data_IF_512701368199
#
_entry.id   IF_512701368199
#
_cell.length_a   1.000
_cell.length_b   1.000
_cell.length_c   1.000
_cell.angle_alpha   90.00
_cell.angle_beta   90.00
_cell.angle_gamma   90.00
#
_symmetry.space_group_name_H-M   'P 1'
#
loop_
_entity.id
_entity.type
_entity.pdbx_description
1 polymer ?
#
# COMPACT_ATOMS: atom_id res chain seq x y z
N UNK A 1 -20.79 -28.18 -23.10
CA UNK A 1 -20.60 -27.11 -23.09
C UNK A 1 -20.27 -26.57 -21.57
N UNK A 2 -18.58 -26.21 -22.02
CA UNK A 2 -17.82 -25.86 -21.01
C UNK A 2 -18.10 -24.51 -20.64
N UNK A 3 -18.38 -23.48 -19.88
CA UNK A 3 -18.65 -21.89 -19.83
C UNK A 3 -17.27 -21.73 -20.02
N UNK A 4 -16.94 -20.99 -20.82
CA UNK A 4 -15.76 -19.93 -21.25
C UNK A 4 -15.36 -19.53 -19.99
N UNK A 5 -14.07 -19.74 -19.33
CA UNK A 5 -12.99 -18.80 -18.47
C UNK A 5 -12.63 -17.69 -19.06
N UNK A 6 -14.02 -16.63 -18.86
CA UNK A 6 -13.87 -15.45 -19.07
C UNK A 6 -12.69 -14.68 -18.39
N UNK A 7 -10.82 -15.12 -19.26
CA UNK A 7 -9.97 -14.75 -18.49
C UNK A 7 -10.08 -13.48 -18.03
N UNK A 8 -9.88 -13.21 -16.92
CA UNK A 8 -9.55 -11.69 -15.80
C UNK A 8 -8.43 -11.36 -16.52
N UNK A 9 -8.41 -10.02 -16.98
CA UNK A 9 -7.90 -9.29 -17.55
C UNK A 9 -6.31 -9.55 -16.32
N UNK A 10 -5.17 -9.21 -16.94
CA UNK A 10 -4.00 -9.16 -16.34
C UNK A 10 -3.90 -8.41 -15.11
N UNK A 11 -3.32 -8.36 -13.99
CA UNK A 11 -3.58 -7.54 -12.91
C UNK A 11 -2.87 -6.20 -12.76
N UNK A 12 -1.94 -6.42 -13.64
CA UNK A 12 -1.52 -4.79 -14.05
C UNK A 12 -1.99 -4.39 -15.14
N UNK A 13 -2.96 -5.01 -16.01
CA UNK A 13 -3.97 -4.06 -16.67
C UNK A 13 -5.01 -3.68 -15.76
N UNK A 14 -5.48 -4.53 -14.88
CA UNK A 14 -6.38 -4.00 -13.45
C UNK A 14 -6.09 -2.87 -13.22
N UNK A 15 -5.12 -2.79 -12.34
CA UNK A 15 -4.34 -1.41 -11.73
C UNK A 15 -3.86 -0.46 -12.50
N UNK A 16 -3.75 -0.17 -13.47
CA UNK A 16 -2.81 0.90 -14.73
C UNK A 16 -3.09 1.65 -14.30
N UNK A 17 -4.50 2.50 -13.80
CA UNK A 17 -4.40 3.95 -13.47
C UNK A 17 -3.57 3.72 -12.32
N UNK A 18 -3.70 3.12 -11.37
CA UNK A 18 -2.93 3.06 -10.32
C UNK A 18 -1.69 3.11 -10.10
N UNK A 19 -1.18 2.52 -11.07
CA UNK A 19 -0.04 2.31 -11.50
C UNK A 19 0.89 3.59 -11.89
N UNK A 20 -0.13 4.30 -13.33
CA UNK A 20 0.15 5.67 -13.37
C UNK A 20 0.10 7.03 -12.06
N UNK A 21 -0.58 6.44 -11.81
CA UNK A 21 -0.87 8.01 -10.59
C UNK A 21 0.01 7.54 -9.69
N UNK A 22 0.24 6.34 -9.42
CA UNK A 22 1.81 6.22 -7.97
C UNK A 22 3.28 6.77 -9.08
N UNK A 23 3.45 6.66 -10.34
CA UNK A 23 4.13 6.69 -11.11
C UNK A 23 3.94 8.43 -11.13
N UNK A 24 3.09 9.23 -11.61
CA UNK A 24 3.28 10.50 -11.38
C UNK A 24 3.44 11.31 -10.15
N UNK A 25 3.26 10.50 -8.88
CA UNK A 25 3.25 11.14 -7.53
C UNK A 25 4.67 10.50 -7.17
N UNK A 26 5.43 9.84 -8.03
CA UNK A 26 7.29 9.86 -8.28
C UNK A 26 7.63 10.65 -8.41
N UNK A 27 7.37 11.29 -9.78
CA UNK A 27 7.25 12.60 -10.46
C UNK A 27 7.57 13.63 -9.71
N UNK A 28 5.76 13.93 -8.96
CA UNK A 28 5.97 15.07 -8.29
C UNK A 28 6.50 15.49 -7.24
N UNK A 29 6.70 14.61 -6.50
CA UNK A 29 7.90 13.94 -5.21
C UNK A 29 8.96 15.03 -5.38
N UNK A 30 10.05 14.31 -6.59
CA UNK A 30 11.21 14.45 -7.56
C UNK A 30 11.58 16.29 -7.65
N UNK A 31 9.73 16.60 -8.42
CA UNK A 31 9.43 17.73 -8.75
C UNK A 31 9.81 18.65 -7.38
N UNK A 32 9.16 18.57 -6.66
CA UNK A 32 9.16 19.07 -5.29
C UNK A 32 10.51 19.06 -4.03
N UNK A 33 11.06 18.72 -4.20
CA UNK A 33 12.43 18.43 -3.80
C UNK A 33 13.12 19.31 -4.48
N UNK A 34 13.13 19.25 -6.00
CA UNK A 34 14.03 20.12 -6.75
C UNK A 34 13.77 21.41 -6.62
N UNK A 35 12.61 21.70 -6.11
CA UNK A 35 12.02 23.21 -6.22
C UNK A 35 12.61 23.84 -4.92
N UNK A 36 13.19 22.78 -3.96
CA UNK A 36 14.06 23.90 -3.16
C UNK A 36 15.40 23.61 -2.98
N UNK A 37 16.02 22.22 -3.35
CA UNK A 37 17.34 21.75 -3.71
C UNK A 37 18.36 22.51 -5.23
N UNK A 38 17.11 23.32 -6.28
CA UNK A 38 17.91 23.75 -7.25
C UNK A 38 18.62 25.04 -7.08
N UNK A 39 17.69 26.10 -6.46
CA UNK A 39 17.71 26.89 -6.06
C UNK A 39 18.72 27.54 -4.78
N UNK A 40 19.20 26.40 -4.32
CA UNK A 40 20.11 26.32 -3.10
C UNK A 40 21.54 26.03 -3.84
N UNK A 41 21.54 25.02 -4.89
CA UNK A 41 22.59 24.68 -5.57
C UNK A 41 23.25 25.65 -6.76
N UNK A 42 22.01 26.82 -7.31
CA UNK A 42 22.48 27.96 -8.20
C UNK A 42 22.69 29.20 -7.25
N UNK A 43 22.74 29.24 -6.07
CA UNK A 43 23.00 30.08 -5.59
C UNK A 43 24.57 30.54 -5.19
N UNK A 44 25.10 31.77 -5.32
CA UNK A 44 26.36 31.80 -4.98
C UNK A 44 27.13 31.53 -3.85
N UNK A 45 28.25 31.16 -3.39
CA UNK A 45 28.69 30.68 -2.59
C UNK A 45 29.16 31.60 -0.89
N UNK A 46 28.76 32.82 -1.41
CA UNK A 46 28.86 33.75 -0.31
C UNK A 46 27.33 34.44 0.23
N UNK A 47 26.44 33.59 -0.41
CA UNK A 47 25.34 34.12 0.39
C UNK A 47 24.64 32.65 1.31
N UNK A 48 24.53 33.63 2.36
CA UNK A 48 24.38 32.79 3.62
C UNK A 48 23.05 32.13 4.20
N UNK A 49 21.99 33.20 2.69
CA UNK A 49 20.70 32.61 3.27
C UNK A 49 19.97 32.36 1.31
N UNK A 50 19.33 31.16 1.18
CA UNK A 50 18.70 31.16 -0.08
C UNK A 50 17.21 31.27 0.57
N UNK A 51 16.32 31.89 -0.62
CA UNK A 51 14.33 31.80 -0.37
C UNK A 51 14.24 31.02 -1.14
N UNK A 52 13.50 29.93 -0.54
CA UNK A 52 12.96 28.83 -1.11
C UNK A 52 11.77 28.10 -0.92
N UNK A 53 11.20 27.93 -1.41
CA UNK A 53 9.14 27.46 -1.45
C UNK A 53 9.06 26.31 -0.93
N UNK A 54 8.09 26.31 0.30
CA UNK A 54 7.70 24.73 0.35
C UNK A 54 6.29 24.01 -0.12
N UNK A 55 5.88 25.31 -0.70
CA UNK A 55 4.74 25.08 -1.71
C UNK A 55 4.61 24.08 -2.36
N UNK A 56 5.49 23.28 -2.97
CA UNK A 56 5.42 22.30 -3.79
C UNK A 56 4.94 20.81 -2.97
N UNK A 57 5.90 20.95 -1.90
CA UNK A 57 5.78 19.90 -0.91
C UNK A 57 4.39 19.61 -0.32
N UNK A 58 4.07 20.59 0.31
CA UNK A 58 3.00 20.92 0.66
C UNK A 58 1.53 20.65 -0.13
N UNK A 59 1.57 20.83 -1.48
CA UNK A 59 0.98 20.37 -2.54
C UNK A 59 0.60 18.93 -2.72
N UNK A 60 1.75 18.09 -3.02
CA UNK A 60 2.11 17.05 -3.36
C UNK A 60 1.46 16.08 -1.99
N UNK A 61 1.51 16.53 -0.90
CA UNK A 61 1.32 15.90 0.07
C UNK A 61 -0.79 16.07 -0.02
N UNK A 62 -0.90 17.20 -0.38
CA UNK A 62 -2.40 16.99 -0.04
C UNK A 62 -3.02 16.84 -1.16
N UNK A 63 -2.56 16.26 -2.38
CA UNK A 63 -3.11 15.63 -3.97
C UNK A 63 -3.15 14.47 -3.47
N UNK A 64 -1.82 13.58 -2.98
CA UNK A 64 -1.54 11.96 -3.14
C UNK A 64 -2.74 11.19 -2.92
N UNK A 65 -2.88 11.36 -1.91
CA UNK A 65 -4.24 10.45 -1.40
C UNK A 65 -5.45 10.44 -2.40
N UNK A 66 -6.19 11.57 -2.66
CA UNK A 66 -7.28 11.60 -3.77
C UNK A 66 -7.00 11.44 -4.82
N UNK A 67 -5.46 11.72 -5.54
CA UNK A 67 -5.44 11.18 -6.95
C UNK A 67 -5.30 9.56 -7.06
N UNK A 68 -4.79 8.95 -5.54
CA UNK A 68 -4.96 7.69 -6.00
C UNK A 68 -5.87 7.00 -6.05
N UNK A 69 -6.98 7.26 -4.83
CA UNK A 69 -8.61 7.16 -4.69
C UNK A 69 -9.15 7.22 -5.91
N UNK A 70 -8.76 8.28 -6.36
CA UNK A 70 -9.22 8.63 -7.82
C UNK A 70 -8.97 7.10 -9.26
N UNK A 71 -7.89 7.04 -9.34
CA UNK A 71 -7.43 5.98 -10.23
C UNK A 71 -7.98 4.44 -9.59
N UNK A 72 -8.06 4.25 -8.38
CA UNK A 72 -8.57 2.94 -8.10
C UNK A 72 -10.09 3.11 -8.46
N UNK A 73 -10.87 4.05 -7.85
CA UNK A 73 -12.80 3.71 -8.36
C UNK A 73 -12.35 3.74 -10.44
N UNK A 74 -11.32 4.55 -10.99
CA UNK A 74 -11.68 4.68 -12.53
C UNK A 74 -11.06 3.09 -12.65
N UNK A 75 -10.24 2.47 -12.26
CA UNK A 75 -9.54 1.28 -12.44
C UNK A 75 -10.68 -0.11 -12.11
N UNK A 76 -11.22 0.44 -11.15
CA UNK A 76 -12.95 -0.72 -10.39
C UNK A 76 -14.01 -0.61 -11.68
N UNK A 77 -14.43 0.68 -12.16
CA UNK A 77 -15.60 0.90 -12.59
C UNK A 77 -15.02 0.28 -14.17
N UNK A 78 -13.74 -0.04 -14.44
CA UNK A 78 -13.44 -0.32 -16.30
C UNK A 78 -13.67 -1.79 -15.93
N UNK A 79 -13.82 -2.78 -14.37
CA UNK A 79 -13.65 -3.98 -14.68
C UNK A 79 -14.66 -4.62 -13.57
N UNK A 80 -15.56 -4.39 -13.92
CA UNK A 80 -16.80 -4.10 -12.34
C UNK A 80 -17.55 -6.24 -12.53
N UNK A 81 -16.86 -6.96 -13.70
CA UNK A 81 -17.03 -8.02 -13.47
C UNK A 81 -15.66 -8.91 -12.79
N UNK A 82 -14.55 -8.25 -12.60
CA UNK A 82 -13.27 -8.84 -11.94
C UNK A 82 -13.47 -8.19 -10.47
N UNK A 83 -13.98 -7.30 -10.21
CA UNK A 83 -14.54 -6.45 -8.76
C UNK A 83 -15.60 -7.43 -8.58
N UNK A 84 -16.80 -7.67 -9.20
CA UNK A 84 -17.65 -8.53 -8.19
C UNK A 84 -16.99 -10.26 -8.10
N UNK A 85 -16.10 -10.48 -8.66
CA UNK A 85 -16.15 -11.45 -8.14
C UNK A 85 -14.34 -11.34 -6.90
N UNK A 86 -13.95 -10.38 -7.16
CA UNK A 86 -13.26 -10.70 -5.88
C UNK A 86 -13.79 -9.96 -4.72
N UNK A 87 -14.82 -9.34 -4.62
CA UNK A 87 -15.57 -9.39 -3.75
C UNK A 87 -16.44 -10.64 -3.33
N UNK A 88 -16.81 -11.24 -4.02
CA UNK A 88 -17.34 -12.68 -3.48
C UNK A 88 -16.01 -13.78 -2.94
N UNK A 89 -15.17 -13.60 -3.46
CA UNK A 89 -14.05 -14.50 -3.11
C UNK A 89 -13.37 -13.69 -1.50
N UNK A 90 -13.35 -12.10 -1.46
CA UNK A 90 -13.08 -11.46 -0.29
C UNK A 90 -14.18 -12.00 0.97
N UNK A 91 -15.15 -12.51 0.42
CA UNK A 91 -16.73 -12.22 1.49
C UNK A 91 -16.28 -13.96 2.04
N UNK A 92 -15.69 -14.84 1.60
CA UNK A 92 -15.43 -16.31 1.62
C UNK A 92 -13.99 -16.14 2.40
N UNK A 93 -13.36 -15.73 1.94
CA UNK A 93 -11.93 -15.72 2.69
C UNK A 93 -11.82 -14.95 4.12
N UNK A 94 -12.97 -13.78 4.36
CA UNK A 94 -13.16 -12.87 5.40
C UNK A 94 -13.56 -14.43 6.39
N UNK A 95 -14.88 -14.86 6.16
CA UNK A 95 -15.48 -15.58 6.68
C UNK A 95 -14.56 -17.26 7.37
N UNK A 96 -13.54 -17.38 6.42
CA UNK A 96 -12.67 -18.41 6.74
C UNK A 96 -11.80 -17.67 7.89
N UNK A 97 -11.04 -16.63 7.83
CA UNK A 97 -10.34 -15.59 8.64
C UNK A 97 -11.23 -15.83 10.02
N UNK A 98 -12.36 -15.07 9.98
CA UNK A 98 -13.07 -15.22 11.14
C UNK A 98 -13.51 -16.60 11.75
N UNK A 99 -13.56 -17.87 11.29
CA UNK A 99 -13.64 -19.11 11.48
C UNK A 99 -12.37 -19.78 12.47
N UNK A 100 -11.68 -19.53 12.01
CA UNK A 100 -10.31 -19.75 12.82
C UNK A 100 -9.88 -18.69 13.83
N UNK A 101 -10.07 -17.10 13.68
CA UNK A 101 -10.02 -16.29 14.65
C UNK A 101 -10.95 -17.01 15.97
N UNK A 102 -12.05 -17.09 15.91
CA UNK A 102 -12.89 -17.91 16.57
C UNK A 102 -12.54 -19.10 17.18
N UNK A 103 -12.26 -20.11 16.58
CA UNK A 103 -11.27 -21.16 16.93
C UNK A 103 -10.04 -21.13 17.96
N UNK A 104 -9.07 -20.12 17.80
CA UNK A 104 -7.83 -19.93 18.38
C UNK A 104 -8.60 -19.12 19.80
N UNK A 105 -9.38 -18.37 19.95
CA UNK A 105 -10.10 -17.61 21.10
C UNK A 105 -10.91 -18.91 22.17
N UNK A 106 -11.40 -19.95 21.37
CA UNK A 106 -11.78 -20.94 21.91
C UNK A 106 -10.74 -21.82 22.47
N UNK A 107 -9.24 -21.71 21.60
CA UNK A 107 -8.31 -22.76 22.27
C UNK A 107 -6.88 -21.81 23.06
N UNK A 108 -7.32 -20.54 23.17
CA UNK A 108 -6.78 -19.70 23.98
C UNK A 108 -6.81 -20.32 25.55
N UNK A 109 -5.91 -20.25 26.69
CA UNK A 109 -5.84 -20.34 27.71
C UNK A 109 -6.97 -19.30 28.36
N UNK A 110 -7.46 -19.27 29.59
CA UNK A 110 -8.45 -18.28 30.14
C UNK A 110 -7.74 -17.52 30.58
N UNK A 111 -6.61 -16.61 29.98
CA UNK A 111 -6.03 -15.59 30.45
C UNK A 111 -7.13 -14.14 31.18
N UNK A 112 -6.07 -13.35 32.26
CA UNK A 112 -7.41 -12.59 32.60
C UNK A 112 -7.24 -11.35 31.28
N UNK A 113 -8.31 -10.55 31.53
CA UNK A 113 -8.38 -9.49 30.35
C UNK A 113 -7.21 -8.51 30.51
N UNK A 114 -6.33 -8.69 29.90
CA UNK A 114 -5.52 -7.79 28.76
C UNK A 114 -4.62 -7.57 29.54
N UNK A 115 -3.04 -7.62 29.93
CA UNK A 115 -1.81 -7.42 30.92
C UNK A 115 -2.06 -5.76 31.65
N UNK A 116 -2.48 -4.86 30.81
CA UNK A 116 -3.04 -3.78 30.82
C UNK A 116 -4.20 -3.31 30.51
N UNK A 117 -5.37 -3.30 30.61
CA UNK A 117 -6.52 -2.89 30.61
C UNK A 117 -6.98 -2.82 28.50
N UNK A 118 -6.29 -2.97 28.27
CA UNK A 118 -6.61 -3.05 26.89
C UNK A 118 -7.37 -4.39 26.24
N UNK A 119 -8.60 -4.43 25.65
CA UNK A 119 -9.50 -5.46 25.08
C UNK A 119 -8.57 -6.49 24.27
N UNK A 120 -9.33 -7.15 24.06
CA UNK A 120 -8.44 -8.60 23.07
C UNK A 120 -9.47 -8.48 22.04
N UNK A 121 -8.33 -7.94 20.71
CA UNK A 121 -9.33 -8.03 19.54
C UNK A 121 -10.82 -8.73 18.84
N UNK A 122 -11.70 -8.31 18.64
CA UNK A 122 -12.47 -9.34 18.15
C UNK A 122 -12.24 -10.09 17.06
N UNK A 123 -13.42 -11.44 16.64
CA UNK A 123 -13.01 -11.86 16.07
C UNK A 123 -12.83 -11.62 14.84
N UNK A 124 -13.16 -10.39 14.18
CA UNK A 124 -13.87 -9.56 13.02
C UNK A 124 -12.34 -8.50 12.79
N UNK A 125 -11.64 -7.70 14.15
CA UNK A 125 -10.68 -7.37 14.19
C UNK A 125 -9.36 -8.38 14.09
N UNK A 126 -9.16 -9.41 14.65
CA UNK A 126 -8.24 -10.09 14.15
C UNK A 126 -8.28 -10.76 12.93
N UNK A 127 -9.74 -10.84 12.40
CA UNK A 127 -9.56 -11.62 10.58
C UNK A 127 -9.15 -10.77 9.55
N UNK A 128 -9.03 -9.45 10.23
CA UNK A 128 -9.12 -7.75 9.43
C UNK A 128 -7.18 -7.38 10.09
N UNK A 129 -6.75 -8.18 10.81
CA UNK A 129 -5.32 -7.95 11.30
C UNK A 129 -4.77 -9.31 10.73
N UNK A 130 -5.20 -10.28 10.50
CA UNK A 130 -4.05 -11.12 9.68
C UNK A 130 -4.19 -11.11 8.00
N UNK A 131 -5.26 -9.97 7.52
CA UNK A 131 -4.67 -9.80 6.15
C UNK A 131 -3.85 -8.86 6.05
N UNK A 132 -4.14 -7.91 6.85
CA UNK A 132 -2.83 -6.62 7.09
C UNK A 132 -1.65 -7.36 7.49
N UNK A 133 -1.38 -7.54 8.17
CA UNK A 133 -0.39 -8.70 8.64
C UNK A 133 0.32 -9.61 7.47
N UNK A 134 -0.47 -10.31 6.91
CA UNK A 134 -0.01 -10.89 5.65
C UNK A 134 0.39 -10.20 4.39
N UNK A 135 0.00 -9.24 3.94
CA UNK A 135 0.09 -7.85 3.21
C UNK A 135 1.66 -7.23 3.49
N UNK A 136 1.56 -6.85 4.54
CA UNK A 136 2.89 -5.99 5.60
C UNK A 136 4.00 -6.99 5.65
N UNK A 137 3.60 -8.26 5.92
CA UNK A 137 5.38 -9.26 5.53
C UNK A 137 5.69 -9.70 4.16
N UNK A 138 4.39 -9.97 3.38
CA UNK A 138 4.89 -9.80 1.71
C UNK A 138 5.60 -8.81 1.63
N UNK A 139 5.39 -7.67 1.55
CA UNK A 139 5.81 -6.07 1.44
C UNK A 139 7.32 -5.76 2.02
N UNK A 140 7.59 -6.46 2.80
CA UNK A 140 8.65 -6.74 3.69
C UNK A 140 9.77 -7.51 3.31
N UNK A 141 8.98 -8.91 3.26
CA UNK A 141 9.94 -10.07 2.02
C UNK A 141 10.23 -9.73 0.76
N UNK A 142 9.44 -8.77 0.01
CA UNK A 142 9.51 -8.67 -1.58
C UNK A 142 10.36 -7.68 -1.29
N UNK A 143 10.81 -6.67 -0.42
CA UNK A 143 11.66 -5.53 -0.53
C UNK A 143 13.02 -6.08 -0.39
N UNK A 144 13.42 -7.64 -0.18
CA UNK A 144 14.85 -7.87 0.48
C UNK A 144 15.06 -9.45 -0.53
N UNK A 145 14.33 -9.88 -0.77
CA UNK A 145 13.95 -11.13 -1.31
C UNK A 145 12.72 -11.94 -2.36
N UNK A 146 12.39 -10.74 -3.30
CA UNK A 146 11.16 -10.93 -3.99
C UNK A 146 10.68 -12.79 -4.55
N UNK A 147 11.94 -13.84 -4.19
CA UNK A 147 11.73 -15.15 -4.07
C UNK A 147 11.03 -15.81 -3.41
N UNK A 148 11.53 -15.54 -1.95
CA UNK A 148 11.16 -15.71 -0.81
C UNK A 148 9.24 -15.08 -0.64
N UNK A 149 9.71 -14.00 -1.13
CA UNK A 149 8.26 -13.48 -1.10
C UNK A 149 7.11 -14.37 -1.95
N UNK A 150 7.25 -14.33 -2.85
CA UNK A 150 6.64 -15.79 -3.63
C UNK A 150 6.10 -17.23 -3.20
N UNK A 151 7.28 -17.37 -2.42
CA UNK A 151 7.16 -18.69 -1.38
C UNK A 151 6.64 -18.32 -0.06
N UNK A 152 6.34 -17.10 0.27
CA UNK A 152 5.60 -16.83 1.59
C UNK A 152 4.14 -16.77 1.53
N UNK A 153 3.93 -15.86 -0.10
CA UNK A 153 2.33 -15.72 -0.43
C UNK A 153 1.69 -16.80 -1.01
N UNK A 154 2.58 -18.44 -1.37
CA UNK A 154 1.59 -19.62 -1.40
C UNK A 154 1.74 -20.71 0.01
N UNK A 155 2.46 -19.67 1.01
CA UNK A 155 2.32 -20.69 2.28
C UNK A 155 1.13 -20.21 3.34
N UNK A 156 0.85 -18.42 2.99
CA UNK A 156 -0.20 -17.95 3.34
C UNK A 156 -1.44 -18.18 2.93
N UNK A 157 -1.56 -18.51 1.20
CA UNK A 157 -3.43 -18.62 0.81
C UNK A 157 -2.92 -20.24 0.63
N UNK A 158 -2.29 -21.31 1.02
CA UNK A 158 -2.33 -22.55 0.93
C UNK A 158 -3.92 -23.46 1.62
N UNK A 159 -4.31 -22.83 2.94
CA UNK A 159 -5.33 -23.16 3.68
C UNK A 159 -6.61 -22.00 3.67
N UNK A 160 -6.61 -21.37 2.45
CA UNK A 160 -7.71 -20.80 1.60
C UNK A 160 -8.34 -19.79 2.42
N UNK A 161 -7.81 -19.27 3.72
CA UNK A 161 -8.13 -18.25 4.72
C UNK A 161 -7.69 -17.06 4.36
N UNK A 162 -6.31 -16.85 3.23
CA UNK A 162 -6.29 -15.97 2.24
C UNK A 162 -5.92 -16.26 0.45
N UNK A 163 -6.59 -15.28 -0.03
CA UNK A 163 -6.44 -15.18 -1.40
C UNK A 163 -5.13 -14.57 -2.10
N UNK A 164 -4.50 -15.26 -3.25
CA UNK A 164 -3.56 -14.50 -3.34
C UNK A 164 -3.80 -12.94 -4.18
N UNK A 165 -4.38 -12.87 -4.61
CA UNK A 165 -5.21 -11.07 -4.79
C UNK A 165 -5.31 -10.63 -3.89
N UNK A 166 -6.14 -10.70 -2.61
CA UNK A 166 -6.16 -10.01 -1.33
C UNK A 166 -4.72 -10.00 -0.82
N UNK A 167 -4.14 -10.67 -0.62
CA UNK A 167 -3.01 -10.23 -0.06
C UNK A 167 -1.75 -9.43 -0.83
N UNK A 168 -2.21 -9.17 -2.26
CA UNK A 168 -1.58 -8.66 -2.87
C UNK A 168 -1.69 -7.31 -3.39
N UNK A 169 -3.06 -7.00 -3.08
CA UNK A 169 -3.86 -5.70 -2.98
C UNK A 169 -3.59 -5.22 -1.78
N UNK A 170 -3.64 -5.71 -0.40
CA UNK A 170 -3.06 -5.39 1.00
C UNK A 170 -1.53 -5.02 1.06
N UNK A 171 -0.72 -5.56 0.25
CA UNK A 171 0.55 -5.16 0.03
C UNK A 171 0.62 -4.06 -0.63
N UNK A 172 -0.03 -4.02 -1.98
CA UNK A 172 0.12 -2.56 -2.33
C UNK A 172 -0.63 -1.74 -1.46
N UNK A 173 -1.32 -1.59 -0.81
CA UNK A 173 -1.86 -0.49 -0.06
C UNK A 173 -1.55 -0.21 0.92
N UNK A 174 -0.37 -1.32 1.92
CA UNK A 174 0.56 -1.01 3.02
C UNK A 174 1.60 -0.18 2.35
N UNK A 175 2.35 -0.65 0.78
CA UNK A 175 3.29 0.36 0.41
C UNK A 175 2.87 1.75 -0.01
N UNK A 176 1.79 1.92 -0.48
CA UNK A 176 0.77 3.36 -0.90
C UNK A 176 0.86 3.96 0.35
N UNK A 177 -0.26 3.39 2.11
CA UNK A 177 -0.06 4.18 3.07
C UNK A 177 1.68 3.97 3.77
N UNK A 178 2.49 3.31 3.40
CA UNK A 178 3.31 3.99 4.10
C UNK A 178 4.46 5.74 3.83
N UNK A 179 4.23 5.41 2.13
CA UNK A 179 4.68 7.16 1.14
C UNK A 179 3.68 7.99 1.64
N UNK A 180 2.47 7.35 1.92
CA UNK A 180 1.31 9.01 2.33
C UNK A 180 1.95 9.16 3.21
N UNK A 181 1.84 8.30 4.19
CA UNK A 181 2.44 8.88 5.83
C UNK A 181 3.99 9.61 5.61
N UNK A 182 4.91 9.51 4.86
CA UNK A 182 6.30 9.91 4.56
C UNK A 182 5.69 11.05 4.02
N UNK A 183 4.85 11.64 3.13
CA UNK A 183 4.45 12.71 2.61
C UNK A 183 3.81 13.63 3.99
N UNK A 184 2.64 12.94 4.51
CA UNK A 184 2.24 13.60 5.40
C UNK A 184 3.41 14.37 6.36
N UNK A 185 4.49 13.77 6.79
CA UNK A 185 5.67 14.21 7.52
C UNK A 185 6.01 15.55 6.53
N UNK A 186 6.15 15.58 5.32
CA UNK A 186 6.54 16.50 4.65
C UNK A 186 5.82 17.93 4.97
N UNK A 187 4.21 17.89 5.03
CA UNK A 187 3.19 18.61 5.09
C UNK A 187 3.36 19.42 6.55
N UNK A 188 3.81 18.69 7.35
CA UNK A 188 3.79 19.30 8.96
C UNK A 188 4.98 19.94 9.33
N UNK A 189 6.00 19.77 8.12
CA UNK A 189 7.66 20.40 8.50
C UNK A 189 7.60 21.87 7.92
N UNK A 190 8.33 22.27 9.11
CA UNK A 190 8.72 23.76 8.38
C UNK A 190 10.05 24.29 7.97
N UNK A 191 10.84 23.48 8.08
CA UNK A 191 11.96 23.19 7.63
C UNK A 191 11.92 22.64 6.22
N UNK A 192 12.01 23.62 4.74
CA UNK A 192 12.37 23.09 3.35
C UNK A 192 12.85 22.01 2.92
N UNK A 193 14.31 21.75 3.72
CA UNK A 193 15.16 21.08 3.18
C UNK A 193 14.34 19.89 3.76
N UNK A 194 14.20 19.69 4.93
CA UNK A 194 13.75 18.54 5.66
C UNK A 194 12.47 18.01 5.15
N UNK A 195 11.09 19.28 4.58
CA UNK A 195 10.01 19.09 4.12
C UNK A 195 10.70 18.47 2.51
N UNK A 196 11.60 18.65 1.55
CA UNK A 196 11.69 18.10 0.63
C UNK A 196 12.47 16.29 0.63
N UNK A 197 13.41 16.21 2.22
CA UNK A 197 14.01 15.07 2.23
C UNK A 197 12.71 14.49 2.61
N UNK A 198 11.76 14.67 3.11
CA UNK A 198 10.24 13.89 3.42
C UNK A 198 10.15 13.20 1.73
N UNK A 199 9.40 14.16 0.77
CA UNK A 199 9.39 14.23 -0.41
C UNK A 199 10.02 12.70 -0.76
N UNK A 200 11.40 12.93 -0.92
CA UNK A 200 12.10 12.08 -1.60
C UNK A 200 11.81 10.73 -1.20
N UNK A 201 12.09 11.06 0.58
CA UNK A 201 11.35 9.38 1.49
C UNK A 201 10.11 8.80 1.03
N UNK A 202 9.75 9.54 0.55
CA UNK A 202 8.41 8.65 0.22
C UNK A 202 8.25 8.21 -1.48
N UNK A 203 9.23 8.40 -2.36
CA UNK A 203 9.97 7.63 -3.19
C UNK A 203 9.77 5.40 -3.26
N UNK A 204 10.97 5.60 -2.49
CA UNK A 204 10.70 4.33 -2.42
C UNK A 204 9.42 3.18 -2.04
N UNK A 205 8.91 4.00 -1.60
CA UNK A 205 7.58 2.93 -0.31
C UNK A 205 6.77 3.11 -2.25
N UNK A 206 6.85 4.24 -2.86
CA UNK A 206 5.65 4.58 -3.92
C UNK A 206 5.99 3.48 -5.02
N UNK A 207 7.71 3.80 -5.16
CA UNK A 207 7.84 2.84 -5.97
C UNK A 207 7.50 1.38 -6.02
N UNK A 208 7.83 0.74 -4.39
CA UNK A 208 7.44 -0.83 -4.48
C UNK A 208 5.62 -0.51 -5.08
N UNK A 209 5.18 -0.16 -4.64
CA UNK A 209 3.62 0.04 -4.74
C UNK A 209 3.64 -0.35 -6.33
N UNK A 210 4.14 0.62 -6.82
CA UNK A 210 3.76 0.47 -8.26
C UNK A 210 4.55 -0.85 -8.87
N UNK A 211 5.65 -1.62 -8.22
CA UNK A 211 6.73 -2.85 -8.71
C UNK A 211 5.25 -3.77 -8.20
N UNK A 212 4.40 -4.22 -6.69
CA UNK A 212 3.67 -4.83 -6.91
C UNK A 212 2.37 -4.94 -7.30
N UNK A 213 1.71 -3.48 -7.55
CA UNK A 213 0.71 -3.66 -8.97
C UNK A 213 0.59 -4.01 -9.60
N UNK A 214 2.56 -4.18 -10.07
CA UNK A 214 2.84 -5.05 -11.92
C UNK A 214 2.95 -6.02 -11.48
N UNK A 215 2.87 -6.81 -10.80
CA UNK A 215 3.32 -8.24 -10.27
C UNK A 215 2.20 -9.28 -11.22
N UNK A 216 2.22 -10.03 -11.49
CA UNK A 216 0.70 -10.83 -12.49
C UNK A 216 1.53 -12.05 -11.39
N UNK A 217 0.82 -12.53 -9.89
CA UNK A 217 1.54 -13.81 -9.25
C UNK A 217 -0.11 -14.65 -9.36
N UNK A 218 -0.97 -14.17 -9.82
CA UNK A 218 -2.19 -14.47 -9.19
C UNK A 218 -2.39 -15.47 -10.73
N UNK A 219 -1.87 -16.09 -11.64
CA UNK A 219 -2.15 -16.90 -12.72
C UNK A 219 -1.38 -17.97 -12.25
#
# INVERSE_FOLDING_TARGET
MTPARVDLPARRRRHARLIAALTTLVGACADAANAVYQPIADAPSEEEAVDVSLLPCVQVSLAAAMLLDQARAEDDARWPAAVAREQEQSRRTYAARCSVAEAQNLAAPAEPPGEHGVPLPTVYQSAAMDLASAGAEFVARWRHDPEAAVVLLHGLTATGELAVDEVLDEAVDSAVLAGLLVLQRARAESDPSMAAEFCLGAVPHLTLAVTLASTDLDR
#
